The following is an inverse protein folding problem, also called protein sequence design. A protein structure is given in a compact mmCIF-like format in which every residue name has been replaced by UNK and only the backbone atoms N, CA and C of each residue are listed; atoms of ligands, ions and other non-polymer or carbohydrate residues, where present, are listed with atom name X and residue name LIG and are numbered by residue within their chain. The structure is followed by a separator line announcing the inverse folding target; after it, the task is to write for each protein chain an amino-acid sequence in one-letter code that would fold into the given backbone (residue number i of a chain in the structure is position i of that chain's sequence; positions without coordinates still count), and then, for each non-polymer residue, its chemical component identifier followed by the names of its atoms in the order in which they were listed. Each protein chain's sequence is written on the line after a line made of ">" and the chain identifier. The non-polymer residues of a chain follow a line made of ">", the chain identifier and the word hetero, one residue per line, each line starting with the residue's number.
data_IF_811876241571
#
_entry.id   IF_811876241571
#
_cell.length_a   1.000
_cell.length_b   1.000
_cell.length_c   1.000
_cell.angle_alpha   90.00
_cell.angle_beta   90.00
_cell.angle_gamma   90.00
#
_symmetry.space_group_name_H-M   'P 1'
#
loop_
_entity.id
_entity.type
_entity.pdbx_description
1 polymer ?
#
# COMPACT_ATOMS: atom_id res chain seq x y z
N UNK A 1 16.45 32.01 -37.73
CA UNK A 1 16.93 31.28 -37.30
C UNK A 1 15.74 30.77 -35.64
N UNK A 2 15.36 29.42 -36.29
CA UNK A 2 13.95 29.00 -35.93
C UNK A 2 14.50 27.96 -34.50
N UNK A 3 13.37 27.81 -33.68
CA UNK A 3 14.17 26.69 -33.03
C UNK A 3 13.84 25.44 -33.37
N UNK A 4 15.08 24.58 -32.86
CA UNK A 4 15.03 23.20 -33.34
C UNK A 4 14.16 22.58 -32.15
N UNK A 5 13.15 22.23 -32.60
CA UNK A 5 12.10 21.23 -31.48
C UNK A 5 12.52 19.92 -31.43
N UNK A 6 13.25 19.36 -30.72
CA UNK A 6 14.29 17.62 -29.95
C UNK A 6 12.82 16.86 -29.86
N UNK A 7 11.91 16.64 -30.64
CA UNK A 7 11.37 15.14 -30.91
C UNK A 7 12.47 14.12 -29.51
N UNK A 8 11.33 13.81 -28.56
CA UNK A 8 12.04 12.46 -27.69
C UNK A 8 11.47 11.71 -27.79
N UNK A 9 11.31 10.45 -28.89
CA UNK A 9 11.29 9.31 -28.98
C UNK A 9 10.27 8.86 -27.73
N UNK A 10 9.34 7.84 -28.19
CA UNK A 10 8.78 7.21 -27.11
C UNK A 10 10.26 6.09 -26.98
N UNK A 11 10.42 5.76 -25.46
CA UNK A 11 11.00 4.39 -25.06
C UNK A 11 10.37 3.16 -25.03
N UNK A 12 10.06 2.24 -26.32
CA UNK A 12 9.30 1.18 -25.81
C UNK A 12 10.94 0.35 -25.78
N UNK A 13 10.58 -0.05 -24.08
CA UNK A 13 11.51 -0.79 -23.41
C UNK A 13 11.08 -2.47 -24.67
N UNK A 14 12.55 -3.41 -24.79
CA UNK A 14 12.48 -4.36 -25.53
C UNK A 14 11.31 -5.27 -24.79
N UNK A 15 10.36 -5.69 -25.83
CA UNK A 15 9.63 -7.01 -25.50
C UNK A 15 9.71 -7.62 -24.57
N UNK A 16 9.60 -8.33 -23.68
CA UNK A 16 10.13 -9.45 -22.57
C UNK A 16 10.32 -10.76 -23.44
N UNK A 17 11.84 -10.95 -23.93
CA UNK A 17 12.16 -12.36 -24.10
C UNK A 17 11.04 -13.46 -23.48
N UNK A 18 10.76 -14.50 -24.34
CA UNK A 18 10.12 -15.31 -24.03
C UNK A 18 10.37 -15.67 -22.40
N UNK A 19 10.96 -15.91 -21.57
CA UNK A 19 11.32 -16.58 -20.10
C UNK A 19 10.63 -15.45 -18.98
N UNK A 20 10.21 -13.89 -19.73
CA UNK A 20 9.59 -12.91 -19.04
C UNK A 20 8.30 -13.15 -18.65
N UNK A 21 7.34 -13.52 -19.24
CA UNK A 21 5.94 -13.58 -19.19
C UNK A 21 5.68 -13.64 -17.68
N UNK A 22 6.52 -14.15 -16.81
CA UNK A 22 6.09 -14.19 -15.36
C UNK A 22 6.29 -13.21 -14.44
N UNK A 23 7.15 -12.36 -15.01
CA UNK A 23 7.43 -11.17 -13.90
C UNK A 23 7.00 -9.96 -14.26
N UNK A 24 6.38 -9.45 -13.70
CA UNK A 24 6.05 -7.77 -13.67
C UNK A 24 7.05 -6.88 -13.07
N UNK A 25 7.87 -6.39 -13.53
CA UNK A 25 8.57 -5.39 -12.74
C UNK A 25 8.04 -3.68 -12.69
N UNK A 26 8.13 -3.15 -11.36
CA UNK A 26 7.18 -1.89 -11.41
C UNK A 26 7.83 -0.68 -10.60
N UNK A 27 8.07 0.74 -10.91
CA UNK A 27 8.56 1.36 -9.71
C UNK A 27 8.01 2.30 -9.63
N UNK A 28 8.24 3.02 -10.31
CA UNK A 28 7.60 4.81 -10.60
C UNK A 28 6.39 4.84 -10.94
N UNK A 29 5.30 5.56 -10.57
CA UNK A 29 3.94 6.04 -11.28
C UNK A 29 3.32 6.70 -12.40
N UNK A 30 4.80 6.98 -12.94
CA UNK A 30 4.37 7.03 -14.26
C UNK A 30 5.50 6.27 -15.74
N UNK A 31 5.08 5.32 -14.71
CA UNK A 31 5.77 3.94 -16.15
C UNK A 31 4.68 2.72 -16.02
N UNK A 32 4.91 1.91 -16.94
CA UNK A 32 4.03 0.84 -16.62
C UNK A 32 4.02 0.30 -15.54
N UNK A 33 3.06 -0.29 -15.19
CA UNK A 33 2.78 -1.05 -14.01
C UNK A 33 3.04 -0.12 -12.69
N UNK A 34 3.04 1.04 -12.81
CA UNK A 34 3.25 2.45 -11.90
C UNK A 34 2.33 2.65 -10.40
N UNK A 35 0.80 1.86 -11.38
CA UNK A 35 -0.15 1.90 -10.55
C UNK A 35 0.06 0.62 -8.65
N UNK A 36 0.83 0.39 -9.41
CA UNK A 36 1.04 -0.28 -8.15
C UNK A 36 1.88 0.02 -6.81
N UNK A 37 3.08 0.75 -7.30
CA UNK A 37 4.07 1.97 -6.61
C UNK A 37 2.69 2.78 -5.56
N UNK A 38 3.10 2.16 -3.99
CA UNK A 38 2.86 3.11 -2.75
C UNK A 38 2.53 4.20 -3.13
N UNK A 39 3.68 4.94 -3.95
CA UNK A 39 3.48 6.46 -4.28
C UNK A 39 2.37 7.02 -5.17
N UNK A 40 2.05 6.08 -5.91
CA UNK A 40 0.84 6.39 -6.95
C UNK A 40 -0.62 7.34 -6.37
N UNK A 41 -0.84 8.19 -6.71
CA UNK A 41 -1.91 9.13 -6.31
C UNK A 41 -2.95 8.30 -6.96
N UNK A 42 -3.36 7.47 -5.72
CA UNK A 42 -4.66 7.01 -5.32
C UNK A 42 -5.74 7.22 -3.79
N UNK A 43 -6.57 8.04 -4.25
CA UNK A 43 -7.51 8.43 -3.33
C UNK A 43 -8.55 7.49 -2.37
N UNK A 44 -8.25 7.22 -1.23
CA UNK A 44 -8.71 6.28 -1.20
C UNK A 44 -9.55 6.11 0.74
N UNK A 45 -10.54 6.22 1.11
CA UNK A 45 -10.94 5.94 2.22
C UNK A 45 -10.32 5.00 3.17
N UNK A 46 -10.11 5.20 4.73
CA UNK A 46 -9.77 3.54 5.42
C UNK A 46 -10.27 4.30 6.59
N UNK A 47 -11.47 3.66 8.00
CA UNK A 47 -11.26 3.90 9.39
C UNK A 47 -9.86 4.35 9.78
N UNK A 48 -10.10 5.35 10.68
CA UNK A 48 -8.96 5.79 11.64
C UNK A 48 -8.49 5.09 12.37
N UNK A 49 -6.73 4.79 11.86
CA UNK A 49 -5.74 3.60 12.04
C UNK A 49 -5.17 3.74 13.91
N UNK A 50 -5.85 5.21 14.48
CA UNK A 50 -5.62 5.63 15.43
C UNK A 50 -6.59 4.43 16.98
N UNK A 51 -7.85 4.44 16.24
CA UNK A 51 -8.97 4.20 16.56
C UNK A 51 -9.01 2.29 16.30
N UNK A 52 -9.00 2.02 15.14
CA UNK A 52 -9.42 0.65 14.15
C UNK A 52 -8.23 0.04 14.49
N UNK A 53 -6.88 0.46 14.87
CA UNK A 53 -5.90 -0.15 14.75
C UNK A 53 -5.08 -0.24 16.21
N UNK A 54 -5.40 0.50 17.18
CA UNK A 54 -5.13 0.69 18.45
C UNK A 54 -4.42 -0.39 18.82
N UNK A 55 -4.77 -1.54 18.90
CA UNK A 55 -4.19 -2.52 20.25
C UNK A 55 -3.41 -3.32 19.84
N UNK A 56 -3.01 -3.29 17.79
CA UNK A 56 -1.75 -4.04 17.54
C UNK A 56 -0.91 -3.13 16.95
N UNK A 57 -1.62 -1.45 16.35
CA UNK A 57 0.18 -0.69 16.22
C UNK A 57 0.30 0.10 17.38
N UNK A 58 -0.58 0.32 18.17
CA UNK A 58 0.57 1.03 19.35
C UNK A 58 0.98 0.01 20.43
N UNK A 59 2.07 -0.23 20.55
CA UNK A 59 2.57 -1.39 21.48
C UNK A 59 2.71 -0.92 22.99
N UNK A 60 1.69 -2.10 24.16
CA UNK A 60 2.08 -1.85 25.07
C UNK A 60 3.40 -2.05 25.87
N UNK A 61 4.00 -1.47 25.15
CA UNK A 61 5.47 -1.56 25.89
C UNK A 61 5.95 -0.09 25.76
N UNK A 62 5.18 0.87 25.45
CA UNK A 62 5.44 2.29 25.93
C UNK A 62 4.95 2.29 27.63
N UNK A 63 6.01 2.23 28.37
CA UNK A 63 5.76 2.65 29.90
C UNK A 63 5.01 4.11 30.08
N UNK A 64 4.48 4.69 29.46
CA UNK A 64 3.05 5.47 29.41
C UNK A 64 2.07 4.97 30.38
N UNK A 65 2.37 5.60 31.73
CA UNK A 65 0.94 5.44 32.96
C UNK A 65 0.06 6.16 32.02
N UNK A 66 -1.08 6.22 31.18
CA UNK A 66 -2.63 6.85 30.52
C UNK A 66 -2.94 6.55 32.19
N UNK A 67 -2.13 8.50 32.39
CA UNK A 67 -3.61 9.34 33.40
C UNK A 67 -4.38 9.36 32.66
N UNK A 68 -5.76 8.65 32.39
CA UNK A 68 -7.05 8.90 32.98
C UNK A 68 -7.29 9.58 31.52
N UNK A 69 -7.37 8.90 30.71
CA UNK A 69 -8.46 8.83 29.33
C UNK A 69 -8.50 7.79 28.63
N UNK A 70 -9.22 6.78 29.58
CA UNK A 70 -9.45 5.42 28.73
C UNK A 70 -10.77 5.53 27.94
N UNK A 71 -10.42 6.27 26.94
CA UNK A 71 -11.38 6.26 25.82
C UNK A 71 -10.92 5.02 25.28
N UNK A 72 -12.38 4.45 26.34
CA UNK A 72 -12.78 2.68 25.60
C UNK A 72 -13.45 2.90 25.19
N UNK A 73 -13.41 3.07 23.44
CA UNK A 73 -13.81 2.83 22.45
C UNK A 73 -14.37 1.92 22.44
N UNK A 74 -15.26 0.54 23.15
CA UNK A 74 -15.71 -0.45 22.56
C UNK A 74 -16.16 -0.44 21.00
N UNK A 75 -15.68 -0.01 20.34
CA UNK A 75 -15.38 -0.64 18.55
C UNK A 75 -15.12 -2.01 18.51
N UNK A 76 -16.66 -2.71 19.27
CA UNK A 76 -16.83 -3.94 17.90
C UNK A 76 -16.94 -3.92 16.85
N UNK A 77 -17.18 -2.92 16.42
CA UNK A 77 -18.13 -2.46 15.04
C UNK A 77 -17.00 -1.22 14.44
N UNK A 78 -16.37 -1.80 13.02
CA UNK A 78 -15.43 -0.53 12.29
C UNK A 78 -16.23 -0.10 11.80
N UNK A 79 -17.26 -0.01 11.55
CA UNK A 79 -18.12 1.03 10.80
C UNK A 79 -18.61 2.39 11.51
N UNK A 80 -18.15 2.54 13.37
CA UNK A 80 -18.81 3.57 13.41
C UNK A 80 -17.35 4.33 13.81
N UNK A 81 -16.14 3.71 13.60
CA UNK A 81 -14.64 4.82 12.99
C UNK A 81 -15.27 5.44 11.79
N UNK A 82 -14.68 6.54 12.20
CA UNK A 82 -14.87 7.84 10.88
C UNK A 82 -13.57 7.67 10.37
N UNK A 83 -13.81 7.57 9.00
CA UNK A 83 -13.46 7.21 7.47
C UNK A 83 -12.22 8.60 7.24
N UNK A 84 -11.00 8.49 7.54
CA UNK A 84 -9.71 9.19 6.86
C UNK A 84 -9.65 8.76 5.43
N UNK A 85 -9.66 10.07 4.71
CA UNK A 85 -9.11 9.86 3.26
C UNK A 85 -7.78 10.25 3.01
N UNK A 86 -6.80 9.02 2.17
CA UNK A 86 -5.71 9.50 2.11
C UNK A 86 -5.41 9.47 0.50
N UNK A 87 -4.42 10.50 0.12
CA UNK A 87 -3.98 10.55 -1.10
C UNK A 87 -3.08 9.60 -2.06
N UNK A 88 -2.39 8.51 -1.47
CA UNK A 88 -1.65 7.57 -1.84
C UNK A 88 -1.61 6.49 -0.47
N UNK A 89 -1.03 5.37 -0.51
CA UNK A 89 -0.65 4.13 0.68
C UNK A 89 0.73 4.82 1.12
N UNK A 90 1.59 5.74 0.64
CA UNK A 90 2.61 6.14 1.24
C UNK A 90 2.12 7.02 2.70
N UNK A 91 0.77 7.84 2.16
CA UNK A 91 0.24 8.70 3.78
C UNK A 91 -0.18 7.84 4.50
N UNK A 92 -1.19 7.25 4.04
CA UNK A 92 -1.61 6.00 5.20
C UNK A 92 -0.66 5.54 5.76
N UNK A 93 0.37 4.88 5.47
CA UNK A 93 1.61 4.24 5.89
C UNK A 93 2.64 4.98 6.68
N UNK A 94 3.23 6.35 6.56
CA UNK A 94 3.64 7.46 7.14
C UNK A 94 2.39 8.23 8.98
N UNK A 95 1.24 8.02 8.13
CA UNK A 95 0.54 8.37 9.21
C UNK A 95 0.44 7.06 10.43
N UNK A 96 0.28 5.99 10.02
CA UNK A 96 0.38 4.98 11.04
C UNK A 96 1.21 5.37 11.78
N UNK A 97 2.44 4.84 11.36
CA UNK A 97 3.83 5.30 11.92
C UNK A 97 3.85 6.51 12.94
N UNK A 98 3.47 7.87 12.63
CA UNK A 98 3.49 8.50 13.69
C UNK A 98 1.98 8.37 14.69
N UNK A 99 1.33 7.50 14.28
CA UNK A 99 0.08 7.24 15.50
C UNK A 99 1.06 6.50 16.21
N UNK A 100 1.56 4.90 15.99
CA UNK A 100 2.13 4.08 16.63
C UNK A 100 3.70 5.06 17.77
N UNK A 101 4.33 5.92 17.48
CA UNK A 101 4.70 6.74 18.29
C UNK A 101 3.93 7.94 19.16
N UNK A 102 2.65 7.96 19.00
CA UNK A 102 1.80 9.21 19.73
C UNK A 102 2.33 10.51 19.15
N UNK A 103 2.87 10.80 18.17
CA UNK A 103 3.19 12.18 17.31
C UNK A 103 2.25 12.69 16.87
N UNK A 104 0.66 13.29 17.62
CA UNK A 104 0.01 14.18 16.75
C UNK A 104 0.38 15.33 15.68
N UNK A 105 1.26 15.84 16.18
CA UNK A 105 1.71 16.56 15.26
C UNK A 105 2.19 16.49 13.76
N UNK A 106 3.06 15.77 13.68
CA UNK A 106 3.63 14.71 12.87
C UNK A 106 2.13 13.99 12.14
N UNK A 107 1.65 13.42 12.64
CA UNK A 107 0.55 12.88 11.88
C UNK A 107 -0.78 14.10 11.40
N UNK A 108 -1.17 14.95 11.99
CA UNK A 108 -1.76 16.07 11.47
C UNK A 108 -0.95 16.60 9.95
N UNK A 109 -0.02 16.76 10.63
CA UNK A 109 1.31 17.51 9.25
C UNK A 109 1.39 16.46 8.16
N UNK A 110 1.24 15.27 8.29
CA UNK A 110 1.48 14.04 6.96
C UNK A 110 0.01 13.92 6.30
N UNK A 111 -1.49 14.59 7.37
CA UNK A 111 -2.65 14.33 6.70
C UNK A 111 -2.80 15.57 5.52
N UNK A 112 -1.76 16.38 5.98
CA UNK A 112 -1.83 17.82 5.45
C UNK A 112 -1.34 17.78 4.06
N UNK A 113 -0.26 16.84 4.12
CA UNK A 113 0.81 16.63 2.91
C UNK A 113 -0.24 16.18 1.71
N UNK A 114 0.26 16.51 0.56
CA UNK A 114 -0.25 15.96 -0.75
C UNK A 114 0.40 14.87 -1.88
N UNK A 115 1.91 15.44 -1.12
CA UNK A 115 3.01 14.54 -1.95
C UNK A 115 3.41 13.50 -0.82
N UNK A 116 4.17 12.45 -1.45
CA UNK A 116 5.15 11.21 -0.91
C UNK A 116 5.86 11.82 0.01
N UNK A 117 7.04 12.91 -0.17
CA UNK A 117 8.26 13.00 -0.39
C UNK A 117 8.03 13.63 0.87
N UNK A 118 6.80 14.70 0.99
CA UNK A 118 6.51 15.99 2.43
C UNK A 118 6.23 14.62 3.63
N UNK A 119 5.40 13.61 3.08
CA UNK A 119 4.53 12.92 4.07
C UNK A 119 6.38 12.19 4.66
N UNK A 120 6.95 11.09 3.54
CA UNK A 120 8.15 11.01 3.97
C UNK A 120 9.28 11.78 4.95
N UNK A 121 9.36 13.43 4.66
CA UNK A 121 10.60 14.18 5.70
C UNK A 121 9.65 14.08 6.64
N UNK A 122 8.42 14.43 6.46
CA UNK A 122 7.69 14.37 8.06
C UNK A 122 8.00 13.06 8.91
N UNK A 123 7.87 12.08 8.34
CA UNK A 123 7.81 11.13 9.01
C UNK A 123 9.62 10.37 9.70
N UNK A 124 10.17 11.20 9.01
CA UNK A 124 11.94 11.23 9.64
C UNK A 124 11.91 11.80 10.44
N UNK A 125 11.08 12.85 11.13
CA UNK A 125 11.44 13.99 12.46
C UNK A 125 10.26 13.42 13.22
N UNK A 126 9.67 12.31 13.50
CA UNK A 126 8.61 11.96 14.28
C UNK A 126 9.67 11.65 15.51
N UNK A 127 8.83 12.22 16.50
CA UNK A 127 9.21 11.94 18.18
C UNK A 127 9.28 10.89 18.66
N UNK A 128 10.06 10.77 19.40
CA UNK A 128 10.01 9.12 20.05
C UNK A 128 10.01 7.99 19.17
N UNK A 129 10.96 8.23 18.05
CA UNK A 129 10.94 7.16 17.34
C UNK A 129 11.97 6.20 17.44
N UNK A 130 11.06 4.88 17.63
CA UNK A 130 12.32 3.73 17.66
C UNK A 130 11.83 2.60 16.59
N UNK A 131 13.26 2.09 16.07
CA UNK A 131 13.39 1.61 14.64
C UNK A 131 13.05 0.27 15.23
N UNK A 132 13.56 -0.04 16.12
CA UNK A 132 13.20 -1.90 17.02
C UNK A 132 11.58 -1.98 17.03
N UNK A 133 10.98 -0.85 17.84
CA UNK A 133 9.45 -0.64 18.41
C UNK A 133 8.86 -0.76 16.70
N UNK A 134 9.38 -0.43 15.94
CA UNK A 134 8.87 -0.44 14.66
C UNK A 134 8.58 -1.16 13.71
N UNK A 135 9.83 -2.05 13.54
CA UNK A 135 10.39 -3.79 13.40
C UNK A 135 9.85 -4.25 14.11
N UNK A 136 9.05 -4.96 15.09
CA UNK A 136 8.73 -5.47 15.41
C UNK A 136 6.82 -6.11 15.12
N UNK A 137 6.99 -7.27 15.33
CA UNK A 137 5.30 -7.73 15.12
C UNK A 137 4.88 -7.47 13.68
N UNK A 138 5.90 -7.26 12.75
CA UNK A 138 5.27 -7.42 11.50
C UNK A 138 4.82 -6.26 10.98
N UNK A 139 4.60 -4.84 12.05
CA UNK A 139 3.82 -3.60 12.08
C UNK A 139 4.55 -3.23 10.97
N UNK A 140 4.90 -3.05 10.20
CA UNK A 140 5.33 -2.52 9.03
C UNK A 140 4.46 -3.27 7.65
N UNK A 141 4.89 -4.33 7.56
CA UNK A 141 3.74 -5.27 6.97
C UNK A 141 2.20 -5.08 6.47
N UNK A 142 2.11 -5.29 8.29
CA UNK A 142 0.69 -5.20 8.43
C UNK A 142 -0.10 -4.04 7.66
N UNK A 143 0.39 -2.72 8.43
CA UNK A 143 0.18 -1.27 7.91
C UNK A 143 0.06 -1.06 6.37
N UNK A 144 1.18 -1.59 5.62
CA UNK A 144 1.20 -1.59 3.84
C UNK A 144 0.26 -2.55 3.50
N UNK A 145 -0.56 -3.83 3.95
CA UNK A 145 -1.33 -4.51 3.51
C UNK A 145 -2.64 -4.32 3.92
N UNK A 146 -3.39 -3.26 4.68
CA UNK A 146 -3.82 -2.34 5.24
C UNK A 146 -4.54 -1.42 4.18
N UNK A 147 -3.27 -0.50 3.67
CA UNK A 147 -3.28 0.50 2.60
C UNK A 147 -3.72 -0.11 1.54
N UNK A 148 -3.03 -1.16 1.14
CA UNK A 148 -3.51 -1.60 -0.47
C UNK A 148 -4.49 -2.50 0.11
N UNK A 149 -5.21 -2.89 0.68
CA UNK A 149 -6.33 -2.96 0.84
C UNK A 149 -7.43 -2.35 0.89
N UNK A 150 -7.62 -1.07 1.27
CA UNK A 150 -8.29 -0.15 1.03
C UNK A 150 -7.86 0.52 -0.33
N UNK A 151 -6.47 0.83 -0.38
CA UNK A 151 -6.56 1.11 -1.91
C UNK A 151 -7.02 0.46 -3.32
N UNK A 152 -7.23 -0.37 -3.22
CA UNK A 152 -7.64 -1.68 -4.46
C UNK A 152 -8.78 -1.98 -4.10
N UNK A 153 -9.72 -1.60 -3.10
CA UNK A 153 -10.94 -1.64 -3.06
C UNK A 153 -11.55 -2.93 -2.39
N UNK A 154 -10.72 -3.85 -1.81
CA UNK A 154 -11.31 -4.62 -0.97
C UNK A 154 -12.25 -4.90 0.16
N UNK A 155 -11.56 -3.20 1.25
CA UNK A 155 -12.66 -3.61 2.17
C UNK A 155 -14.31 -3.29 2.05
N UNK A 156 -14.09 -2.09 0.40
CA UNK A 156 -15.83 -1.89 0.09
C UNK A 156 -16.27 -3.22 -0.38
N UNK A 157 -15.78 -3.89 -1.24
CA UNK A 157 -16.18 -5.34 -1.87
C UNK A 157 -16.88 -6.08 -1.36
N UNK A 158 -16.04 -6.38 0.24
CA UNK A 158 -16.10 -7.06 1.86
C UNK A 158 -17.34 -6.61 2.59
N UNK A 159 -17.37 -4.94 1.78
CA UNK A 159 -18.99 -4.54 3.11
C UNK A 159 -19.92 -4.42 2.38
N UNK A 160 -19.34 -4.96 0.91
CA UNK A 160 -20.90 -4.72 -0.23
C UNK A 160 -21.62 -6.62 0.03
N UNK A 161 -20.61 -7.64 -0.12
CA UNK A 161 -20.58 -9.03 0.64
C UNK A 161 -21.20 -8.82 1.94
N UNK A 162 -20.73 -8.15 2.75
CA UNK A 162 -21.74 -8.36 4.37
C UNK A 162 -22.92 -7.80 4.41
N UNK A 163 -23.37 -6.63 3.65
CA UNK A 163 -24.65 -6.09 3.88
C UNK A 163 -25.79 -6.44 3.01
N UNK A 164 -25.26 -7.84 2.24
CA UNK A 164 -26.29 -8.96 2.07
C UNK A 164 -26.28 -9.14 0.51
N UNK A 165 -25.32 -8.75 -0.27
CA UNK A 165 -24.44 -8.92 -1.38
C UNK A 165 -23.93 -10.21 -2.17
N UNK A 166 -23.83 -11.53 -0.58
CA UNK A 166 -23.39 -13.29 -0.86
C UNK A 166 -23.75 -13.36 -2.47
N UNK A 167 -25.03 -13.00 -2.85
CA UNK A 167 -25.80 -13.59 -3.87
C UNK A 167 -25.17 -12.94 -4.91
N UNK A 168 -23.91 -11.79 -5.27
CA UNK A 168 -23.83 -11.37 -6.58
C UNK A 168 -23.00 -12.59 -7.16
N UNK A 169 -23.27 -12.58 -8.51
CA UNK A 169 -22.69 -13.44 -9.29
C UNK A 169 -21.04 -12.99 -9.49
N UNK A 170 -19.89 -13.51 -9.87
CA UNK A 170 -18.38 -13.29 -10.04
C UNK A 170 -18.66 -11.90 -11.19
N UNK A 171 -18.82 -11.47 -11.98
CA UNK A 171 -19.34 -10.44 -12.91
C UNK A 171 -19.38 -8.90 -12.32
N UNK A 172 -20.85 -9.51 -10.95
CA UNK A 172 -21.57 -8.08 -10.61
C UNK A 172 -20.42 -7.97 -9.35
N UNK A 173 -19.50 -9.01 -8.77
CA UNK A 173 -18.19 -8.76 -8.06
C UNK A 173 -17.40 -8.43 -7.76
N UNK A 174 -17.15 -8.25 -10.07
CA UNK A 174 -15.61 -7.38 -10.53
C UNK A 174 -15.79 -6.90 -10.24
N UNK A 175 -17.36 -6.06 -10.70
CA UNK A 175 -17.70 -4.56 -11.34
C UNK A 175 -17.45 -3.42 -10.25
N UNK A 176 -17.45 -4.19 -9.10
CA UNK A 176 -18.25 -3.74 -7.19
C UNK A 176 -16.36 -3.53 -7.69
N UNK A 177 -15.00 -3.51 -8.07
CA UNK A 177 -14.31 -3.28 -7.98
C UNK A 177 -13.82 -2.06 -8.19
N UNK A 178 -13.06 -0.85 -7.66
CA UNK A 178 -12.65 -0.03 -8.55
C UNK A 178 -11.40 -0.33 -9.54
N UNK A 179 -11.26 0.68 -10.27
CA UNK A 179 -10.17 0.67 -11.67
C UNK A 179 -8.88 -0.18 -11.49
N UNK A 180 -8.31 0.51 -10.40
CA UNK A 180 -7.10 -0.22 -9.97
C UNK A 180 -7.01 -1.57 -9.13
N UNK A 181 -7.89 -1.62 -8.30
CA UNK A 181 -8.82 -3.48 -8.42
C UNK A 181 -8.80 -4.51 -9.33
N UNK A 182 -9.32 -3.94 -10.41
CA UNK A 182 -9.28 -4.96 -11.69
C UNK A 182 -8.44 -4.80 -12.11
N UNK A 183 -7.26 -3.75 -12.28
CA UNK A 183 -6.13 -3.88 -12.71
C UNK A 183 -5.38 -4.75 -11.91
N UNK A 184 -5.00 -4.88 -10.73
CA UNK A 184 -4.59 -5.69 -9.91
C UNK A 184 -4.93 -7.03 -10.16
N UNK A 185 -5.44 -7.54 -10.69
CA UNK A 185 -6.22 -8.93 -10.52
C UNK A 185 -5.76 -9.38 -12.05
N UNK A 186 -6.08 -8.34 -13.43
CA UNK A 186 -5.36 -8.20 -14.34
C UNK A 186 -4.43 -8.70 -14.32
N UNK A 187 -2.98 -8.72 -13.37
CA UNK A 187 -2.00 -9.25 -13.18
C UNK A 187 -1.84 -10.80 -13.36
N UNK A 188 -2.93 -10.96 -13.24
CA UNK A 188 -2.92 -13.01 -13.53
C UNK A 188 -2.40 -13.55 -12.31
N UNK A 189 -1.31 -14.13 -12.50
CA UNK A 189 -0.45 -14.82 -11.97
C UNK A 189 1.16 -14.30 -11.67
N UNK A 190 1.37 -13.79 -12.34
CA UNK A 190 2.89 -12.73 -12.75
C UNK A 190 3.44 -12.42 -11.08
N UNK A 191 4.61 -12.34 -10.87
CA UNK A 191 5.35 -12.17 -9.60
C UNK A 191 5.34 -10.48 -10.18
N UNK A 192 4.98 -10.03 -8.88
CA UNK A 192 4.79 -8.55 -8.98
C UNK A 192 6.29 -7.95 -8.22
N UNK A 193 7.05 -7.27 -9.01
CA UNK A 193 8.44 -7.12 -8.53
C UNK A 193 9.31 -5.29 -8.22
N UNK A 194 8.91 -4.99 -7.13
CA UNK A 194 9.07 -3.49 -6.97
C UNK A 194 10.73 -3.20 -7.28
N UNK A 195 11.30 -2.83 -8.46
CA UNK A 195 12.32 -2.34 -9.13
C UNK A 195 12.81 -1.00 -8.40
N UNK A 196 12.92 -0.94 -6.84
CA UNK A 196 13.56 0.21 -6.73
C UNK A 196 14.86 -0.08 -6.36
N UNK A 197 15.98 0.78 -6.75
CA UNK A 197 17.52 0.82 -6.89
C UNK A 197 18.22 1.42 -5.77
N UNK A 198 17.31 1.38 -4.87
CA UNK A 198 18.06 1.66 -3.12
C UNK A 198 17.20 1.20 -2.25
N UNK A 199 15.80 0.13 -2.16
CA UNK A 199 15.02 0.10 -1.14
C UNK A 199 15.22 -1.92 -1.29
N UNK A 200 16.23 -2.50 -0.26
CA UNK A 200 15.66 -3.62 -0.52
C UNK A 200 14.95 -4.53 0.11
N UNK A 201 14.39 -3.44 1.08
CA UNK A 201 13.05 -4.24 1.92
C UNK A 201 11.86 -4.27 1.59
N UNK A 202 11.04 -3.16 0.98
CA UNK A 202 10.24 -3.13 -0.08
C UNK A 202 9.97 -3.29 -1.42
N UNK A 203 11.36 -2.97 -2.03
CA UNK A 203 11.82 -3.44 -3.40
C UNK A 203 13.02 -4.45 -3.27
N UNK A 204 13.75 -4.66 -4.39
CA UNK A 204 14.83 -5.71 -4.92
C UNK A 204 15.97 -5.37 -5.03
N UNK A 205 16.22 -3.82 -4.73
CA UNK A 205 17.69 -3.14 -4.86
C UNK A 205 18.17 -2.96 -6.09
N UNK A 206 17.56 -3.49 -7.09
CA UNK A 206 18.04 -2.58 -8.29
C UNK A 206 16.62 -2.25 -9.41
N UNK A 207 17.13 -1.33 -10.07
CA UNK A 207 16.05 -0.55 -10.44
C UNK A 207 16.02 -1.49 -12.35
N UNK A 208 15.12 -1.25 -12.68
CA UNK A 208 14.73 -1.87 -13.78
C UNK A 208 15.71 -1.73 -15.02
N UNK A 209 16.54 -1.02 -15.20
CA UNK A 209 17.61 -0.25 -16.08
C UNK A 209 18.70 -1.26 -15.77
N UNK A 210 18.88 -1.55 -14.60
CA UNK A 210 19.97 -2.83 -14.46
C UNK A 210 20.32 -3.83 -14.82
N UNK A 211 18.90 -4.51 -15.12
CA UNK A 211 18.32 -5.78 -15.67
C UNK A 211 17.95 -6.52 -14.78
N UNK A 212 17.26 -6.43 -13.77
CA UNK A 212 17.60 -6.93 -11.85
C UNK A 212 17.26 -8.44 -12.60
N UNK A 213 16.86 -9.31 -13.19
CA UNK A 213 15.94 -10.36 -13.67
C UNK A 213 18.03 -11.62 -13.09
N UNK A 214 19.20 -10.78 -13.85
CA UNK A 214 20.08 -11.64 -14.08
C UNK A 214 20.86 -11.62 -12.81
N UNK A 215 20.09 -10.58 -11.79
CA UNK A 215 20.66 -10.34 -10.56
C UNK A 215 19.93 -11.27 -9.33
N UNK A 216 18.63 -12.32 -9.59
CA UNK A 216 17.82 -12.40 -8.76
C UNK A 216 18.50 -13.47 -7.40
N UNK A 217 19.49 -13.67 -7.65
CA UNK A 217 19.87 -14.79 -6.48
C UNK A 217 20.43 -13.63 -5.13
N UNK A 218 20.63 -11.94 -5.42
CA UNK A 218 20.90 -10.76 -4.85
C UNK A 218 19.82 -10.28 -4.32
N UNK A 219 18.63 -10.41 -4.84
CA UNK A 219 17.65 -9.10 -4.73
C UNK A 219 17.01 -9.19 -3.01
N UNK A 220 16.87 -7.83 -3.18
CA UNK A 220 16.01 -7.91 -1.63
C UNK A 220 14.64 -8.65 -1.15
N UNK A 221 14.36 -7.98 -0.43
CA UNK A 221 12.77 -8.93 0.04
C UNK A 221 11.62 -8.79 -0.62
N UNK A 222 11.24 -7.53 -1.51
CA UNK A 222 10.39 -7.37 -2.50
C UNK A 222 9.12 -7.71 -1.87
N UNK A 223 9.20 -6.79 -0.43
CA UNK A 223 7.82 -7.16 0.69
C UNK A 223 6.63 -6.44 -0.03
N UNK A 224 7.00 -4.99 -1.22
CA UNK A 224 5.81 -4.69 -1.73
C UNK A 224 4.87 -5.22 -2.78
N UNK A 225 5.81 -5.67 -3.50
CA UNK A 225 5.24 -7.06 -4.45
C UNK A 225 4.74 -8.24 -3.64
N UNK A 226 5.02 -8.44 -2.77
CA UNK A 226 4.69 -9.88 -1.99
C UNK A 226 3.34 -9.42 -1.33
N UNK A 227 3.27 -8.41 -0.93
CA UNK A 227 1.98 -8.03 0.01
C UNK A 227 0.93 -7.26 -1.31
N UNK A 228 1.84 -6.72 -2.26
CA UNK A 228 0.48 -6.97 -3.70
C UNK A 228 -0.58 -8.02 -4.10
N UNK A 229 0.29 -8.85 -4.26
CA UNK A 229 0.34 -10.26 -4.60
C UNK A 229 -1.21 -11.05 -3.24
N UNK A 230 -0.75 -11.09 -2.27
CA UNK A 230 -1.15 -11.20 -1.30
C UNK A 230 -3.03 -10.72 -1.37
N UNK A 231 -2.62 -9.14 -1.96
CA UNK A 231 -4.22 -8.67 -1.64
C UNK A 231 -4.48 -9.02 -3.22
N UNK A 232 -3.99 -9.28 -4.03
CA UNK A 232 -4.47 -9.67 -5.72
C UNK A 232 -5.00 -11.15 -5.14
N UNK A 233 -4.79 -12.06 -4.33
CA UNK A 233 -5.21 -13.28 -3.80
C UNK A 233 -6.54 -13.20 -3.14
N UNK A 234 -6.33 -12.19 -2.30
CA UNK A 234 -7.62 -11.81 -1.58
C UNK A 234 -8.80 -11.73 -2.45
N UNK A 235 -8.31 -10.31 -3.15
CA UNK A 235 -9.56 -10.25 -3.81
C UNK A 235 -10.36 -10.81 -5.21
N UNK A 236 -9.29 -11.47 -5.56
CA UNK A 236 -9.28 -13.22 -6.05
C UNK A 236 -10.52 -14.24 -5.61
N UNK A 237 -10.16 -14.17 -4.37
CA UNK A 237 -10.93 -15.04 -3.36
C UNK A 237 -12.74 -14.79 -3.41
N UNK A 238 -12.59 -13.06 -2.65
CA UNK A 238 -13.72 -12.70 -3.36
C UNK A 238 -14.37 -12.67 -3.94
N UNK A 239 -14.12 -12.52 -5.00
CA UNK A 239 -14.75 -12.60 -6.93
C UNK A 239 -15.58 -13.66 -7.08
N UNK A 240 -14.18 -14.52 -6.89
CA UNK A 240 -14.47 -16.28 -7.50
C UNK A 240 -14.97 -17.05 -6.59
N UNK A 241 -15.25 -16.58 -5.41
CA UNK A 241 -16.19 -17.17 -4.24
C UNK A 241 -17.61 -17.87 -4.49
N UNK A 242 -17.92 -18.72 -5.67
CA UNK A 242 -19.01 -19.31 -5.86
C UNK A 242 -19.56 -19.97 -4.72
N UNK A 243 -21.12 -19.89 -4.73
CA UNK A 243 -21.87 -20.52 -3.51
C UNK A 243 -21.66 -22.03 -3.94
#
# INVERSE_FOLDING_TARGET
>A
MGPKNKSKNGGSYPKPEAEHDDFIFFHKEWEDYGFLSNYTPAKFSAPDPALACAAWLISENNGVHTSSCSVTIHTDNLKDIPAIQFNHSEQYYMYCKAVCFGDTAAASSILAASKASDCKDTARQIRHYDAAVWAANGRKLRVMADALWYKFGGAHLQQVLEDGGSWLGREARFETLPDLGRKLLATGDCVLVEAAGRDSFWGIGYGIKQRPFRYQKNWGQNHLGKSLISTRERLRKLVEALE
#
